data_IF_930326649536
#
_entry.id   IF_930326649536
#
_cell.length_a   1.000
_cell.length_b   1.000
_cell.length_c   1.000
_cell.angle_alpha   90.00
_cell.angle_beta   90.00
_cell.angle_gamma   90.00
#
_symmetry.space_group_name_H-M   'P 1'
#
loop_
_entity.id
_entity.type
_entity.pdbx_description
1 polymer ?
#
# COMPACT_ATOMS: atom_id res chain seq x y z
N UNK A 1 -50.55 -1.54 -24.75
CA UNK A 1 -49.82 -1.73 -23.47
C UNK A 1 -48.12 -1.63 -23.69
N UNK A 2 -47.75 -0.42 -23.38
CA UNK A 2 -46.47 -0.05 -23.21
C UNK A 2 -45.74 -0.71 -21.83
N UNK A 3 -44.96 -1.98 -21.93
CA UNK A 3 -44.25 -2.09 -21.05
C UNK A 3 -43.05 -1.78 -20.74
N UNK A 4 -42.32 -0.77 -19.73
CA UNK A 4 -40.65 -0.65 -20.10
C UNK A 4 -39.88 -1.22 -19.98
N UNK A 5 -39.18 -1.01 -20.68
CA UNK A 5 -37.58 -1.48 -21.37
C UNK A 5 -36.57 -1.56 -19.53
N UNK A 6 -36.40 -2.83 -19.13
CA UNK A 6 -35.31 -2.74 -17.91
C UNK A 6 -34.19 -2.86 -18.72
N UNK A 7 -33.11 -1.84 -18.21
CA UNK A 7 -32.17 -1.52 -18.68
C UNK A 7 -31.07 -3.15 -17.84
N UNK A 8 -30.30 -3.46 -18.84
CA UNK A 8 -29.17 -4.60 -17.96
C UNK A 8 -28.59 -4.12 -16.80
N UNK A 9 -28.17 -4.74 -16.19
CA UNK A 9 -27.44 -4.90 -14.82
C UNK A 9 -26.26 -4.49 -15.51
N UNK A 10 -25.48 -3.20 -15.31
CA UNK A 10 -24.65 -2.21 -15.30
C UNK A 10 -24.15 -2.61 -13.52
N UNK A 11 -22.65 -3.63 -13.33
CA UNK A 11 -22.84 -3.41 -12.03
C UNK A 11 -21.74 -1.62 -11.86
N UNK A 12 -22.95 -0.61 -11.33
CA UNK A 12 -22.45 0.37 -11.31
C UNK A 12 -21.43 0.45 -9.97
N UNK A 13 -20.26 0.79 -11.00
CA UNK A 13 -18.71 1.08 -9.94
C UNK A 13 -19.41 1.98 -8.90
N UNK A 14 -20.46 2.73 -8.83
CA UNK A 14 -20.78 3.64 -8.12
C UNK A 14 -21.56 2.59 -6.69
N UNK A 15 -22.30 2.08 -7.39
CA UNK A 15 -22.91 0.57 -5.89
C UNK A 15 -21.89 0.39 -5.58
N UNK A 16 -20.27 -0.18 -5.82
CA UNK A 16 -19.73 -0.69 -5.14
C UNK A 16 -18.77 0.34 -4.48
N UNK A 17 -18.35 1.34 -4.63
CA UNK A 17 -18.15 2.70 -4.29
C UNK A 17 -18.45 3.46 -3.49
N UNK A 18 -20.14 2.80 -2.91
CA UNK A 18 -20.86 3.65 -2.09
C UNK A 18 -20.74 2.62 -1.17
N UNK A 19 -20.61 1.09 -1.58
CA UNK A 19 -20.90 0.31 0.16
C UNK A 19 -19.34 -0.11 0.37
N UNK A 20 -18.54 -0.31 -0.46
CA UNK A 20 -17.09 -0.31 -0.20
C UNK A 20 -16.61 1.29 -0.02
N UNK A 21 -16.95 2.37 -0.24
CA UNK A 21 -15.94 3.15 0.34
C UNK A 21 -15.97 3.82 1.85
N UNK A 22 -16.85 3.63 2.39
CA UNK A 22 -16.47 4.50 3.96
C UNK A 22 -15.52 3.10 4.56
N UNK A 23 -14.93 2.19 4.35
CA UNK A 23 -14.25 1.58 4.96
C UNK A 23 -13.19 1.31 4.12
N UNK A 24 -12.87 1.53 2.74
CA UNK A 24 -11.54 1.21 1.76
C UNK A 24 -10.94 3.51 1.50
N UNK A 25 -11.50 4.33 1.62
CA UNK A 25 -11.22 5.04 1.57
C UNK A 25 -10.40 5.39 2.36
N UNK A 26 -11.07 5.70 4.08
CA UNK A 26 -10.18 6.03 5.43
C UNK A 26 -9.09 5.64 5.05
N UNK A 27 -8.81 4.09 4.99
CA UNK A 27 -7.64 3.22 4.57
C UNK A 27 -6.83 4.20 3.99
N UNK A 28 -7.32 4.07 2.42
CA UNK A 28 -6.67 5.13 1.61
C UNK A 28 -5.93 6.06 2.08
N UNK A 29 -7.00 6.95 2.54
CA UNK A 29 -6.54 8.42 3.07
C UNK A 29 -5.34 8.31 4.05
N UNK A 30 -5.55 7.25 4.91
CA UNK A 30 -4.15 6.87 5.95
C UNK A 30 -3.44 7.08 5.23
N UNK A 31 -3.48 5.79 4.39
CA UNK A 31 -2.12 4.95 3.80
C UNK A 31 -1.53 6.00 2.66
N UNK A 32 -2.30 7.14 2.02
CA UNK A 32 -1.48 8.12 1.33
C UNK A 32 -0.96 9.50 2.42
N UNK A 33 -1.30 9.35 3.16
CA UNK A 33 -1.43 10.55 4.49
C UNK A 33 0.25 9.89 4.93
N UNK A 34 0.47 8.75 5.24
CA UNK A 34 1.30 8.34 5.70
C UNK A 34 2.33 8.07 4.96
N UNK A 35 2.65 7.17 3.37
CA UNK A 35 3.53 7.64 2.63
C UNK A 35 3.99 8.95 2.17
N UNK A 36 2.97 10.20 2.14
CA UNK A 36 3.51 11.26 2.38
C UNK A 36 3.86 11.78 3.14
N UNK A 37 3.67 11.56 4.20
CA UNK A 37 4.26 12.11 5.71
C UNK A 37 5.94 11.28 5.57
N UNK A 38 6.06 9.96 5.16
CA UNK A 38 7.41 9.39 5.07
C UNK A 38 8.13 9.81 4.00
N UNK A 39 7.80 10.54 3.06
CA UNK A 39 7.97 11.50 1.98
C UNK A 39 8.79 12.57 2.50
N UNK A 40 8.17 13.00 3.59
CA UNK A 40 8.48 14.56 3.73
C UNK A 40 9.61 14.55 4.77
N UNK A 41 10.21 13.49 5.15
CA UNK A 41 11.13 13.36 6.43
C UNK A 41 11.88 13.52 6.11
N UNK A 42 12.89 14.31 6.84
CA UNK A 42 13.90 15.00 7.09
C UNK A 42 15.22 13.93 6.76
N UNK A 43 15.21 12.95 7.49
CA UNK A 43 16.17 11.48 8.26
C UNK A 43 15.82 10.89 7.43
N UNK A 44 15.70 10.95 5.57
CA UNK A 44 15.37 9.61 4.58
C UNK A 44 16.14 8.87 4.69
N UNK A 45 16.66 7.09 4.58
CA UNK A 45 17.26 6.41 4.46
C UNK A 45 17.57 6.85 2.85
N UNK A 46 19.25 6.99 2.31
CA UNK A 46 19.67 6.63 0.99
C UNK A 46 18.75 5.90 0.30
N UNK A 47 18.56 6.15 -1.31
CA UNK A 47 17.92 4.86 -2.11
C UNK A 47 19.16 3.92 -2.18
N UNK A 48 18.33 2.76 -1.28
CA UNK A 48 19.42 1.50 -1.65
C UNK A 48 19.37 0.80 -3.31
N UNK A 49 20.38 0.23 -3.53
CA UNK A 49 20.16 -0.59 -5.17
C UNK A 49 18.89 -2.11 -4.78
N UNK A 50 18.63 -2.56 -5.61
CA UNK A 50 17.67 -3.92 -5.64
C UNK A 50 18.82 -4.91 -5.31
N UNK A 51 18.25 -5.10 -4.04
CA UNK A 51 19.11 -6.70 -3.39
C UNK A 51 18.17 -7.67 -4.02
N UNK A 52 19.65 -8.40 -4.65
CA UNK A 52 19.03 -9.79 -5.73
C UNK A 52 17.77 -10.85 -4.96
N UNK A 53 17.32 -10.93 -3.91
CA UNK A 53 15.88 -11.25 -3.79
C UNK A 53 15.34 -10.99 -4.13
N UNK A 54 15.08 -9.87 -3.29
CA UNK A 54 13.68 -8.61 -4.08
C UNK A 54 13.60 -8.63 -5.44
N UNK A 55 14.69 -8.31 -6.14
CA UNK A 55 15.00 -8.67 -7.80
C UNK A 55 14.41 -9.99 -8.40
N UNK A 56 14.60 -11.05 -8.11
CA UNK A 56 13.95 -12.55 -8.10
C UNK A 56 12.49 -12.37 -7.80
N UNK A 57 11.50 -11.86 -7.39
CA UNK A 57 10.43 -11.64 -6.42
C UNK A 57 9.69 -10.94 -7.70
N UNK A 58 10.30 -9.74 -8.21
CA UNK A 58 9.69 -8.73 -8.93
C UNK A 58 10.04 -9.34 -10.59
N UNK A 59 10.75 -9.96 -10.76
CA UNK A 59 11.26 -10.42 -11.52
C UNK A 59 9.78 -11.49 -12.17
N UNK A 60 9.63 -12.47 -11.11
CA UNK A 60 8.85 -13.33 -11.24
C UNK A 60 7.43 -13.07 -11.59
N UNK A 61 7.20 -11.95 -10.63
CA UNK A 61 5.84 -11.28 -11.03
C UNK A 61 4.93 -10.36 -12.19
N UNK A 62 6.70 -9.76 -12.50
CA UNK A 62 6.62 -9.14 -13.74
C UNK A 62 6.34 -10.09 -14.77
N UNK A 63 7.39 -11.17 -15.08
CA UNK A 63 7.69 -12.10 -16.17
C UNK A 63 5.66 -12.76 -15.94
N UNK A 64 5.14 -13.07 -14.96
CA UNK A 64 3.95 -13.26 -14.90
C UNK A 64 2.68 -12.38 -15.45
N UNK A 65 2.67 -11.69 -15.11
CA UNK A 65 2.21 -10.22 -15.11
C UNK A 65 1.92 -10.38 -16.81
N UNK A 66 3.31 -10.38 -17.64
CA UNK A 66 3.47 -10.59 -19.04
C UNK A 66 3.08 -11.46 -20.15
N UNK A 67 2.92 -12.53 -18.67
CA UNK A 67 2.36 -13.77 -19.72
C UNK A 67 1.12 -13.73 -19.43
N UNK A 68 0.21 -13.22 -18.40
CA UNK A 68 -1.09 -13.58 -18.27
C UNK A 68 -1.84 -12.11 -19.22
N UNK A 69 -1.09 -10.98 -19.21
CA UNK A 69 -1.11 -9.84 -20.28
C UNK A 69 -1.57 -10.33 -21.73
N UNK A 70 -0.20 -10.97 -22.41
CA UNK A 70 -0.02 -11.59 -23.45
C UNK A 70 -1.29 -12.58 -24.02
N UNK A 71 -1.75 -13.02 -22.85
CA UNK A 71 -2.28 -14.44 -23.45
C UNK A 71 -3.75 -13.73 -23.03
N UNK A 72 -4.10 -12.18 -22.52
CA UNK A 72 -5.24 -11.50 -22.55
C UNK A 72 -5.40 -10.67 -24.08
N UNK A 73 -4.42 -10.30 -24.52
CA UNK A 73 -4.64 -9.40 -25.58
C UNK A 73 -3.95 -10.36 -26.75
N UNK A 74 -3.47 -11.36 -27.21
CA UNK A 74 -3.43 -11.86 -28.22
C UNK A 74 -4.49 -13.00 -28.68
N UNK A 75 -4.78 -12.93 -29.60
CA UNK A 75 -6.42 -13.85 -30.40
C UNK A 75 -6.06 -14.98 -30.52
N UNK A 76 -5.24 -15.28 -31.16
CA UNK A 76 -4.08 -16.77 -31.10
C UNK A 76 -4.07 -18.05 -30.02
N UNK A 77 -4.03 -16.76 -29.09
CA UNK A 77 -4.38 -18.08 -27.49
C UNK A 77 -5.67 -18.24 -27.04
N UNK A 78 -6.78 -17.08 -27.61
CA UNK A 78 -8.16 -17.56 -27.10
C UNK A 78 -8.38 -18.55 -27.59
N UNK A 79 -9.33 -19.35 -27.38
CA UNK A 79 -10.23 -20.14 -27.78
C UNK A 79 -10.70 -19.74 -29.33
N UNK A 80 -11.27 -20.81 -30.32
CA UNK A 80 -11.45 -20.16 -31.38
C UNK A 80 -13.21 -20.12 -31.18
N UNK A 81 -14.03 -18.58 -31.62
CA UNK A 81 -15.43 -18.93 -31.85
C UNK A 81 -16.03 -19.01 -33.03
N UNK A 82 -16.93 -19.97 -33.29
CA UNK A 82 -17.59 -20.78 -34.30
C UNK A 82 -18.18 -19.36 -35.16
N UNK A 83 -18.89 -18.92 -34.51
CA UNK A 83 -19.66 -17.43 -35.06
C UNK A 83 -18.84 -16.61 -35.53
N UNK A 84 -18.10 -15.92 -34.80
CA UNK A 84 -16.62 -14.88 -35.49
C UNK A 84 -15.94 -15.63 -36.66
N UNK A 85 -15.90 -16.84 -36.83
CA UNK A 85 -14.87 -17.48 -37.42
C UNK A 85 -15.86 -17.42 -38.52
N UNK A 86 -17.20 -17.92 -38.58
CA UNK A 86 -17.84 -18.26 -39.75
C UNK A 86 -18.44 -17.08 -40.19
N UNK A 87 -18.27 -15.67 -39.42
CA UNK A 87 -19.13 -14.14 -39.45
C UNK A 87 -20.62 -14.90 -39.68
N UNK A 88 -21.05 -15.70 -38.81
CA UNK A 88 -22.68 -16.32 -38.95
C UNK A 88 -23.03 -15.56 -37.43
N UNK A 89 -24.65 -15.62 -38.05
CA UNK A 89 -25.61 -14.96 -36.64
C UNK A 89 -25.75 -15.73 -36.51
N UNK A 90 -26.80 -15.55 -34.52
CA UNK A 90 -26.41 -16.47 -33.81
C UNK A 90 -28.02 -17.40 -33.96
N UNK A 91 -28.87 -17.03 -34.72
CA UNK A 91 -30.25 -17.82 -35.44
C UNK A 91 -29.48 -18.49 -36.47
N UNK A 92 -28.65 -18.78 -37.00
CA UNK A 92 -27.98 -19.24 -38.17
C UNK A 92 -28.46 -21.01 -37.89
N UNK A 93 -29.10 -21.33 -39.35
CA UNK A 93 -29.46 -23.06 -39.24
C UNK A 93 -28.11 -23.91 -38.56
N UNK A 94 -28.31 -24.74 -37.51
CA UNK A 94 -27.08 -25.41 -36.98
C UNK A 94 -26.36 -26.41 -38.12
N UNK A 95 -26.44 -27.19 -39.16
CA UNK A 95 -26.31 -27.76 -40.60
C UNK A 95 -25.48 -26.38 -41.08
N UNK A 96 -25.73 -25.59 -41.51
CA UNK A 96 -25.64 -23.95 -42.28
C UNK A 96 -23.93 -23.39 -41.64
N UNK A 97 -24.14 -23.36 -40.25
CA UNK A 97 -22.81 -23.46 -39.64
C UNK A 97 -21.85 -23.92 -40.01
N UNK A 98 -22.29 -25.52 -39.27
CA UNK A 98 -20.95 -26.19 -39.40
C UNK A 98 -20.19 -26.49 -41.00
N UNK A 99 -21.75 -26.80 -42.17
CA UNK A 99 -20.93 -26.52 -43.29
C UNK A 99 -19.61 -25.73 -43.58
N UNK A 100 -20.08 -24.40 -43.27
CA UNK A 100 -19.42 -22.95 -43.18
C UNK A 100 -18.26 -23.04 -42.51
N UNK A 101 -18.09 -23.70 -41.42
CA UNK A 101 -17.23 -24.27 -40.50
C UNK A 101 -15.85 -25.10 -40.79
N UNK A 102 -16.74 -26.52 -41.62
CA UNK A 102 -15.99 -27.19 -42.49
C UNK A 102 -15.31 -26.97 -43.52
N UNK A 103 -15.50 -25.88 -44.55
CA UNK A 103 -14.91 -25.17 -45.98
C UNK A 103 -13.56 -24.42 -44.59
N UNK A 104 -13.59 -23.82 -43.89
CA UNK A 104 -12.70 -23.23 -42.85
C UNK A 104 -11.54 -24.04 -42.89
N UNK A 105 -11.86 -25.30 -42.27
CA UNK A 105 -11.02 -26.46 -41.68
C UNK A 105 -10.30 -27.13 -43.22
N UNK A 106 -9.16 -27.42 -42.49
CA UNK A 106 -7.95 -28.04 -43.51
C UNK A 106 -8.41 -29.62 -43.73
N UNK A 107 -8.57 -30.26 -45.29
CA UNK A 107 -9.50 -31.03 -45.42
C UNK A 107 -10.95 -31.22 -45.91
N UNK A 108 -11.35 -29.80 -45.65
CA UNK A 108 -13.14 -29.93 -45.67
C UNK A 108 -13.45 -30.90 -44.37
N UNK A 109 -13.10 -31.17 -43.99
CA UNK A 109 -13.50 -32.16 -42.71
C UNK A 109 -13.87 -31.12 -41.35
N UNK A 110 -15.02 -31.66 -40.47
CA UNK A 110 -14.93 -31.35 -39.04
C UNK A 110 -14.14 -31.93 -38.65
N UNK A 111 -13.75 -31.11 -37.32
CA UNK A 111 -12.90 -32.09 -36.07
C UNK A 111 -13.76 -32.40 -35.37
N UNK A 112 -13.02 -33.71 -34.43
CA UNK A 112 -13.76 -34.09 -33.28
C UNK A 112 -14.60 -33.26 -32.39
N UNK A 113 -13.69 -32.23 -32.43
CA UNK A 113 -14.56 -31.46 -31.25
C UNK A 113 -15.79 -30.52 -31.69
N UNK A 114 -15.08 -30.34 -33.33
CA UNK A 114 -16.74 -29.41 -33.85
C UNK A 114 -17.79 -30.30 -34.01
N UNK A 115 -17.40 -31.52 -34.63
CA UNK A 115 -18.93 -32.64 -34.15
C UNK A 115 -19.14 -32.63 -33.09
N UNK A 116 -18.55 -33.03 -32.04
CA UNK A 116 -18.98 -32.70 -30.73
C UNK A 116 -20.43 -31.48 -30.03
N UNK A 117 -19.33 -30.53 -30.89
CA UNK A 117 -20.19 -29.20 -30.59
C UNK A 117 -21.62 -29.09 -31.20
N UNK A 118 -21.67 -29.73 -32.35
CA UNK A 118 -22.65 -29.78 -34.02
C UNK A 118 -23.82 -30.29 -32.75
N UNK A 119 -23.43 -31.79 -32.40
CA UNK A 119 -24.35 -32.34 -31.56
C UNK A 119 -25.21 -31.83 -30.21
N UNK A 120 -24.34 -30.43 -29.82
CA UNK A 120 -24.82 -30.13 -28.44
C UNK A 120 -25.65 -28.65 -29.07
N UNK A 121 -25.54 -27.90 -30.22
CA UNK A 121 -26.45 -27.01 -30.99
C UNK A 121 -27.75 -27.43 -31.39
N UNK A 122 -28.41 -28.14 -30.76
CA UNK A 122 -30.07 -28.38 -31.01
C UNK A 122 -30.78 -26.93 -30.65
N UNK A 123 -31.00 -26.23 -29.88
CA UNK A 123 -31.71 -24.96 -29.33
C UNK A 123 -30.99 -23.73 -29.06
N UNK A 124 -31.72 -23.18 -29.11
CA UNK A 124 -30.78 -21.46 -29.04
C UNK A 124 -29.95 -21.59 -27.77
N UNK A 125 -30.79 -21.96 -26.75
CA UNK A 125 -30.15 -22.04 -25.55
C UNK A 125 -28.81 -22.79 -25.65
N UNK A 126 -28.68 -23.88 -25.69
CA UNK A 126 -27.32 -24.42 -25.57
C UNK A 126 -26.19 -23.34 -26.52
N UNK A 127 -26.46 -22.46 -27.71
CA UNK A 127 -25.94 -21.48 -28.40
C UNK A 127 -25.83 -20.09 -26.91
N UNK A 128 -26.25 -19.89 -26.05
CA UNK A 128 -26.40 -18.61 -25.19
C UNK A 128 -25.28 -19.65 -24.29
N UNK A 129 -25.24 -20.50 -23.77
CA UNK A 129 -24.35 -21.11 -22.60
C UNK A 129 -22.78 -21.31 -23.47
N UNK A 130 -23.01 -21.66 -25.01
CA UNK A 130 -21.48 -21.68 -25.64
C UNK A 130 -21.14 -20.27 -25.52
N UNK A 131 -21.70 -18.91 -25.17
CA UNK A 131 -21.36 -17.79 -25.07
C UNK A 131 -21.05 -17.51 -23.74
N UNK A 132 -21.34 -18.14 -23.22
CA UNK A 132 -21.24 -17.71 -21.41
C UNK A 132 -20.21 -18.81 -21.15
N UNK A 133 -20.15 -20.16 -21.04
CA UNK A 133 -18.99 -20.56 -20.78
C UNK A 133 -18.07 -21.18 -22.02
N UNK A 134 -17.91 -20.56 -22.53
CA UNK A 134 -17.32 -21.39 -23.84
C UNK A 134 -17.37 -22.68 -24.84
N UNK A 135 -16.47 -22.77 -25.89
CA UNK A 135 -16.38 -24.20 -26.72
C UNK A 135 -16.31 -25.37 -25.93
N UNK A 136 -15.56 -25.55 -25.20
CA UNK A 136 -14.26 -26.50 -24.28
C UNK A 136 -15.41 -27.21 -23.20
N UNK A 137 -15.95 -26.40 -22.55
CA UNK A 137 -17.42 -26.91 -21.46
C UNK A 137 -18.50 -27.19 -22.35
N UNK A 138 -19.15 -26.57 -23.56
CA UNK A 138 -20.28 -27.04 -23.96
C UNK A 138 -19.94 -28.80 -24.92
N UNK A 139 -18.72 -28.72 -25.44
CA UNK A 139 -18.47 -30.02 -26.58
C UNK A 139 -18.11 -31.37 -25.61
N UNK A 140 -17.21 -31.00 -24.73
CA UNK A 140 -16.64 -32.34 -23.50
C UNK A 140 -17.43 -32.52 -22.14
N UNK A 141 -18.19 -31.87 -21.81
CA UNK A 141 -18.69 -32.06 -20.05
C UNK A 141 -19.94 -33.60 -20.59
N UNK A 142 -19.31 -34.13 -19.84
CA UNK A 142 -20.08 -35.72 -19.91
C UNK A 142 -21.25 -35.94 -19.20
N UNK A 143 -21.59 -35.55 -18.60
CA UNK A 143 -23.03 -35.06 -17.35
C UNK A 143 -23.90 -33.75 -17.55
N UNK A 144 -23.37 -32.76 -18.88
CA UNK A 144 -24.33 -31.70 -18.90
C UNK A 144 -25.20 -31.72 -19.97
N UNK A 145 -26.67 -31.67 -19.84
CA UNK A 145 -27.75 -31.75 -19.86
C UNK A 145 -28.33 -32.87 -21.27
N UNK A 146 -28.52 -34.09 -21.16
CA UNK A 146 -29.32 -35.16 -22.34
C UNK A 146 -30.45 -34.59 -22.86
N UNK A 147 -30.97 -35.45 -23.82
CA UNK A 147 -32.11 -34.88 -24.93
C UNK A 147 -33.50 -34.41 -23.90
N UNK A 148 -33.58 -35.34 -22.49
CA UNK A 148 -35.02 -35.56 -21.53
C UNK A 148 -34.89 -35.06 -20.71
N UNK A 149 -33.50 -34.57 -19.80
CA UNK A 149 -33.31 -33.73 -18.70
C UNK A 149 -33.86 -32.47 -18.14
N UNK A 150 -34.89 -32.82 -17.83
CA UNK A 150 -35.79 -31.30 -17.38
C UNK A 150 -35.00 -30.21 -16.07
N UNK A 151 -34.01 -31.41 -15.74
CA UNK A 151 -33.29 -30.80 -14.30
C UNK A 151 -31.98 -30.43 -14.89
N UNK A 152 -31.30 -30.60 -16.09
CA UNK A 152 -30.18 -29.59 -17.01
C UNK A 152 -30.87 -29.00 -17.76
N UNK A 153 -31.81 -28.06 -17.77
CA UNK A 153 -32.54 -26.81 -18.52
C UNK A 153 -32.03 -25.64 -17.64
N UNK A 154 -31.44 -25.51 -16.22
CA UNK A 154 -30.87 -24.08 -15.98
C UNK A 154 -29.20 -24.51 -16.05
N UNK A 155 -28.83 -24.06 -16.77
CA UNK A 155 -27.23 -23.94 -17.08
C UNK A 155 -26.11 -23.74 -15.19
N UNK A 156 -26.89 -24.72 -14.58
CA UNK A 156 -26.41 -24.71 -13.04
C UNK A 156 -25.02 -26.40 -13.13
N UNK A 157 -25.43 -27.36 -14.46
CA UNK A 157 -24.32 -28.54 -14.57
C UNK A 157 -23.07 -27.74 -15.19
N UNK A 158 -23.48 -26.94 -16.57
CA UNK A 158 -22.66 -26.23 -17.28
C UNK A 158 -21.75 -25.25 -16.34
N UNK A 159 -22.42 -24.46 -15.55
CA UNK A 159 -21.27 -23.34 -14.25
C UNK A 159 -20.29 -24.37 -13.66
N UNK A 160 -20.94 -25.24 -13.07
CA UNK A 160 -20.27 -26.58 -12.28
C UNK A 160 -18.93 -27.26 -12.80
N UNK A 161 -19.52 -27.80 -14.24
CA UNK A 161 -18.31 -28.47 -15.14
C UNK A 161 -17.15 -27.05 -15.43
N UNK A 162 -17.86 -25.70 -15.68
CA UNK A 162 -16.92 -24.82 -15.84
C UNK A 162 -16.18 -24.27 -15.03
N UNK A 163 -16.51 -24.46 -13.26
CA UNK A 163 -15.39 -23.77 -12.47
C UNK A 163 -14.09 -23.99 -12.02
N UNK A 164 -13.52 -26.04 -12.25
CA UNK A 164 -12.03 -25.66 -12.28
C UNK A 164 -11.32 -24.66 -13.74
N UNK A 165 -11.77 -24.54 -14.35
CA UNK A 165 -11.23 -23.97 -16.10
C UNK A 165 -11.55 -22.03 -15.12
N UNK A 166 -12.36 -22.02 -14.86
CA UNK A 166 -12.51 -20.70 -14.15
C UNK A 166 -11.90 -20.13 -13.45
N UNK A 167 -11.37 -21.45 -12.22
CA UNK A 167 -10.27 -20.70 -10.92
C UNK A 167 -9.08 -21.19 -11.10
N UNK A 168 -8.71 -22.16 -11.97
CA UNK A 168 -7.04 -22.52 -12.49
C UNK A 168 -6.54 -21.37 -12.67
N UNK A 169 -6.68 -20.14 -13.71
CA UNK A 169 -6.01 -19.07 -13.61
C UNK A 169 -5.29 -18.48 -11.97
N UNK A 170 -6.60 -18.20 -11.60
CA UNK A 170 -6.47 -17.37 -9.53
C UNK A 170 -5.91 -18.52 -9.12
N UNK A 171 -5.67 -19.60 -8.93
CA UNK A 171 -5.30 -20.77 -8.17
C UNK A 171 -3.88 -20.77 -8.37
N UNK A 172 -3.19 -20.30 -10.09
CA UNK A 172 -2.26 -20.48 -10.31
C UNK A 172 -1.47 -19.18 -10.22
N UNK A 173 -2.40 -18.38 -10.24
CA UNK A 173 -1.52 -16.56 -10.19
C UNK A 173 -1.64 -16.91 -8.40
N UNK A 174 -2.61 -17.26 -7.72
CA UNK A 174 -2.35 -17.07 -6.10
C UNK A 174 -0.97 -18.00 -5.47
N UNK A 175 -0.27 -19.28 -6.21
CA UNK A 175 0.46 -19.90 -5.95
C UNK A 175 1.69 -19.06 -6.44
N UNK A 176 2.06 -18.26 -7.37
CA UNK A 176 2.85 -17.61 -8.00
C UNK A 176 3.65 -16.42 -7.34
N UNK A 177 2.18 -15.96 -6.90
CA UNK A 177 1.80 -14.91 -6.09
C UNK A 177 2.68 -14.97 -4.39
N UNK A 178 2.37 -16.35 -3.85
CA UNK A 178 2.67 -17.01 -2.59
C UNK A 178 4.36 -16.95 -2.66
N UNK A 179 4.74 -17.65 -3.70
CA UNK A 179 6.16 -17.76 -4.14
C UNK A 179 6.99 -16.52 -4.15
N UNK A 180 6.57 -15.34 -4.92
CA UNK A 180 7.23 -14.43 -4.84
C UNK A 180 7.04 -13.33 -3.57
N UNK A 181 6.17 -13.70 -2.74
CA UNK A 181 5.87 -12.93 -1.89
C UNK A 181 6.62 -14.20 -0.09
N UNK A 182 7.22 -15.14 -0.64
CA UNK A 182 7.43 -16.28 0.57
C UNK A 182 9.37 -15.86 0.93
N UNK A 183 9.48 -15.98 2.11
CA UNK A 183 10.54 -15.12 2.83
C UNK A 183 11.97 -15.71 2.04
N UNK A 184 12.14 -16.88 1.60
CA UNK A 184 13.09 -17.69 1.29
C UNK A 184 13.29 -16.77 0.19
N UNK A 185 12.78 -16.42 -0.59
CA UNK A 185 12.90 -15.90 -1.94
C UNK A 185 13.28 -14.28 -1.86
N UNK A 186 13.04 -13.37 -0.65
CA UNK A 186 12.92 -11.93 -0.21
C UNK A 186 13.75 -12.34 0.79
N UNK A 187 14.78 -12.79 0.60
CA UNK A 187 16.10 -13.10 1.32
C UNK A 187 16.17 -13.30 3.07
N UNK A 188 14.73 -13.86 3.71
CA UNK A 188 15.01 -14.10 5.27
C UNK A 188 15.47 -15.34 5.38
N UNK A 189 15.63 -16.21 4.93
CA UNK A 189 16.19 -17.36 5.46
C UNK A 189 17.81 -17.76 5.35
N UNK A 190 18.67 -16.73 4.51
CA UNK A 190 19.90 -16.92 4.03
C UNK A 190 20.56 -16.22 5.00
N UNK A 191 20.21 -15.54 6.05
CA UNK A 191 20.97 -14.69 6.85
C UNK A 191 21.32 -15.11 8.27
N UNK A 192 20.41 -16.28 8.52
CA UNK A 192 20.83 -17.60 9.49
C UNK A 192 22.09 -18.18 9.25
N UNK A 193 22.61 -18.73 8.63
CA UNK A 193 23.64 -19.61 8.13
C UNK A 193 25.15 -19.06 8.73
N UNK A 194 25.52 -17.77 8.38
CA UNK A 194 26.83 -16.64 8.72
C UNK A 194 27.06 -16.54 10.04
N UNK A 195 25.72 -16.26 10.91
CA UNK A 195 25.86 -16.02 11.97
C UNK A 195 26.18 -16.69 13.64
N UNK A 196 26.30 -18.37 12.86
CA UNK A 196 26.52 -19.15 13.92
C UNK A 196 27.30 -20.01 14.27
N UNK A 197 28.64 -19.45 13.60
CA UNK A 197 30.16 -19.75 14.18
C UNK A 197 30.78 -18.62 14.71
N UNK A 198 30.41 -17.60 15.46
CA UNK A 198 31.14 -16.91 16.58
C UNK A 198 29.88 -16.51 17.50
N UNK A 199 30.46 -17.07 18.56
CA UNK A 199 29.46 -16.38 20.21
C UNK A 199 28.35 -16.62 20.54
N UNK A 200 28.63 -17.73 21.25
CA UNK A 200 27.83 -17.28 22.71
C UNK A 200 26.55 -16.54 23.28
N UNK A 201 25.77 -17.22 23.72
CA UNK A 201 24.63 -16.97 24.76
C UNK A 201 23.79 -15.71 24.57
N UNK A 202 23.34 -15.28 23.68
CA UNK A 202 22.54 -13.92 23.98
C UNK A 202 20.87 -14.47 23.50
N UNK A 203 20.19 -14.51 24.68
CA UNK A 203 18.82 -14.65 24.51
C UNK A 203 18.23 -13.50 23.61
N UNK A 204 18.06 -14.21 22.10
CA UNK A 204 17.59 -12.95 21.45
C UNK A 204 16.36 -13.00 21.30
N UNK A 205 15.04 -12.03 22.08
CA UNK A 205 13.92 -11.95 22.15
C UNK A 205 13.64 -10.41 20.99
N UNK A 206 13.96 -10.28 19.99
CA UNK A 206 13.88 -9.17 18.86
C UNK A 206 13.81 -9.09 17.26
N UNK A 207 12.83 -10.98 17.47
CA UNK A 207 12.71 -11.12 16.36
C UNK A 207 11.40 -10.62 15.00
N UNK A 208 10.14 -10.35 16.55
CA UNK A 208 9.07 -9.84 16.52
C UNK A 208 8.39 -8.92 14.96
N UNK A 209 9.01 -7.70 15.03
CA UNK A 209 8.51 -6.60 13.85
C UNK A 209 8.56 -7.30 12.32
N UNK A 210 9.79 -7.61 11.70
CA UNK A 210 10.03 -8.12 10.61
C UNK A 210 8.90 -9.22 9.88
N UNK A 211 8.95 -10.37 10.38
CA UNK A 211 8.12 -11.60 10.45
C UNK A 211 6.34 -10.96 9.93
N UNK A 212 6.31 -9.71 11.03
CA UNK A 212 4.53 -9.61 11.20
C UNK A 212 4.39 -8.84 10.02
N UNK A 213 5.35 -8.07 9.24
CA UNK A 213 4.58 -7.23 8.09
C UNK A 213 4.89 -7.94 7.29
N UNK A 214 5.60 -8.79 6.61
CA UNK A 214 5.68 -9.58 5.45
C UNK A 214 4.96 -10.79 5.88
N UNK A 215 3.79 -10.97 7.00
CA UNK A 215 2.77 -11.60 6.91
C UNK A 215 1.68 -11.16 6.62
N UNK A 216 1.69 -9.91 6.44
CA UNK A 216 0.63 -9.06 6.53
C UNK A 216 0.18 -8.62 4.85
N UNK A 217 1.40 -8.54 4.33
CA UNK A 217 1.62 -8.36 2.71
C UNK A 217 1.16 -9.58 1.89
N UNK A 218 1.45 -10.79 2.31
CA UNK A 218 0.86 -12.03 1.91
C UNK A 218 -0.39 -12.30 2.45
N UNK A 219 -1.35 -11.80 3.62
CA UNK A 219 -2.60 -12.41 3.74
C UNK A 219 -3.44 -11.29 2.44
N UNK A 220 -2.61 -9.91 2.74
CA UNK A 220 -3.35 -8.98 1.89
C UNK A 220 -3.16 -9.30 -0.07
N UNK A 221 -2.21 -10.23 -0.58
CA UNK A 221 -1.66 -10.58 -1.52
C UNK A 221 -2.96 -11.97 -1.97
N UNK A 222 -3.11 -12.91 -1.00
CA UNK A 222 -3.80 -14.17 -0.55
C UNK A 222 -5.25 -13.44 -0.70
N UNK A 223 -5.75 -12.59 0.06
CA UNK A 223 -7.24 -12.14 0.17
C UNK A 223 -7.60 -11.40 -1.11
N UNK A 224 -6.42 -10.95 -1.71
CA UNK A 224 -6.71 -9.91 -2.90
C UNK A 224 -7.60 -11.18 -4.58
N UNK A 225 -6.13 -11.67 -4.14
CA UNK A 225 -6.20 -12.98 -5.23
C UNK A 225 -7.71 -13.64 -4.96
N UNK A 226 -8.40 -13.89 -4.03
CA UNK A 226 -9.39 -14.78 -3.69
C UNK A 226 -10.39 -13.89 -3.83
N UNK A 227 -10.37 -12.65 -3.77
CA UNK A 227 -11.68 -11.40 -3.45
C UNK A 227 -11.75 -11.51 -5.27
N UNK A 228 -10.90 -11.63 -6.28
CA UNK A 228 -10.60 -11.62 -8.02
C UNK A 228 -11.46 -12.92 -8.16
N UNK A 229 -10.70 -14.28 -7.75
CA UNK A 229 -11.94 -15.28 -8.24
C UNK A 229 -12.79 -15.37 -7.20
N UNK A 230 -13.90 -14.99 -6.30
CA UNK A 230 -14.91 -14.81 -5.98
C UNK A 230 -15.43 -14.11 -7.18
N UNK A 231 -15.10 -12.79 -7.20
CA UNK A 231 -15.88 -11.54 -7.72
C UNK A 231 -15.73 -12.27 -9.34
N UNK A 232 -14.80 -12.93 -10.02
CA UNK A 232 -14.93 -13.86 -11.29
C UNK A 232 -16.15 -14.80 -11.62
N UNK A 233 -16.04 -15.58 -10.69
CA UNK A 233 -17.11 -16.43 -9.94
C UNK A 233 -19.19 -16.01 -10.14
N UNK A 234 -18.84 -15.13 -9.44
CA UNK A 234 -20.24 -14.28 -8.88
C UNK A 234 -20.34 -13.65 -10.81
N UNK A 235 -19.42 -12.68 -10.91
CA UNK A 235 -19.75 -12.36 -13.12
C UNK A 235 -20.00 -13.20 -13.32
N UNK A 236 -19.55 -14.33 -13.83
CA UNK A 236 -19.49 -15.75 -14.37
C UNK A 236 -21.57 -16.71 -14.05
N UNK A 237 -21.84 -16.50 -12.86
CA UNK A 237 -22.51 -17.07 -12.64
C UNK A 237 -24.13 -15.77 -12.43
N UNK A 238 -23.99 -14.59 -12.51
CA UNK A 238 -24.73 -13.97 -12.30
C UNK A 238 -25.16 -13.49 -13.92
N UNK A 239 -24.50 -13.51 -14.77
CA UNK A 239 -24.15 -13.40 -16.34
C UNK A 239 -25.93 -13.49 -16.86
N UNK A 240 -26.58 -12.90 -17.89
CA UNK A 240 -27.69 -12.95 -18.43
C UNK A 240 -27.83 -13.54 -19.85
N UNK A 241 -27.65 -14.41 -20.17
CA UNK A 241 -27.00 -15.02 -21.28
C UNK A 241 -28.69 -14.71 -22.33
N UNK A 242 -29.77 -15.17 -21.49
CA UNK A 242 -30.81 -14.64 -22.41
C UNK A 242 -30.75 -12.94 -23.11
N UNK A 243 -30.05 -12.15 -22.57
CA UNK A 243 -29.62 -11.35 -23.38
C UNK A 243 -29.37 -11.03 -24.49
N UNK A 244 -28.74 -12.20 -24.92
CA UNK A 244 -28.18 -12.21 -26.50
C UNK A 244 -29.21 -13.10 -27.63
N UNK A 245 -30.25 -13.57 -26.61
CA UNK A 245 -31.43 -14.09 -27.43
C UNK A 245 -32.63 -13.43 -28.31
N UNK A 246 -31.92 -11.83 -27.81
CA UNK A 246 -32.31 -10.69 -29.07
C UNK A 246 -31.37 -10.21 -30.19
N UNK A 247 -30.49 -10.57 -29.93
CA UNK A 247 -29.50 -10.57 -31.26
C UNK A 247 -29.53 -10.36 -32.43
N UNK A 248 -29.93 -9.54 -33.30
CA UNK A 248 -30.13 -10.15 -34.48
C UNK A 248 -28.56 -10.42 -35.69
N UNK A 249 -27.92 -9.07 -35.26
CA UNK A 249 -26.44 -9.06 -35.83
C UNK A 249 -25.17 -9.48 -35.64
N UNK A 250 -24.12 -10.38 -35.67
CA UNK A 250 -23.95 -10.65 -34.56
C UNK A 250 -22.41 -9.56 -34.19
N UNK A 251 -22.71 -8.12 -34.66
CA UNK A 251 -21.85 -7.11 -33.58
C UNK A 251 -22.71 -6.99 -32.26
N UNK A 252 -24.04 -7.47 -32.49
CA UNK A 252 -25.00 -6.89 -31.52
C UNK A 252 -24.79 -8.18 -30.07
N UNK A 253 -24.02 -9.70 -30.25
CA UNK A 253 -23.60 -10.46 -29.96
C UNK A 253 -22.74 -9.89 -28.46
N UNK A 254 -23.36 -10.12 -27.41
CA UNK A 254 -21.93 -10.28 -26.12
C UNK A 254 -21.36 -11.53 -26.03
N UNK A 255 -20.29 -11.02 -26.28
CA UNK A 255 -19.25 -12.34 -26.29
C UNK A 255 -18.57 -13.03 -24.77
N UNK A 256 -19.52 -13.17 -23.90
CA UNK A 256 -19.20 -12.86 -22.85
C UNK A 256 -17.85 -13.89 -22.13
N UNK A 257 -17.78 -15.24 -22.75
CA UNK A 257 -16.49 -15.45 -22.52
C UNK A 257 -15.35 -15.48 -23.02
N UNK A 258 -15.42 -14.80 -24.06
CA UNK A 258 -14.26 -14.28 -24.19
C UNK A 258 -13.85 -13.30 -23.96
N UNK A 259 -14.25 -12.07 -23.39
CA UNK A 259 -14.26 -10.67 -22.75
C UNK A 259 -14.30 -10.96 -21.47
N UNK A 260 -14.83 -12.00 -20.28
CA UNK A 260 -14.93 -11.86 -19.34
C UNK A 260 -13.45 -12.92 -19.11
N UNK A 261 -12.86 -13.66 -20.14
CA UNK A 261 -11.25 -14.81 -20.00
C UNK A 261 -10.36 -13.34 -20.06
N UNK A 262 -10.84 -12.44 -21.21
CA UNK A 262 -9.79 -11.53 -21.43
C UNK A 262 -9.41 -10.64 -20.24
N UNK A 263 -10.79 -9.91 -19.53
CA UNK A 263 -11.07 -8.92 -18.54
C UNK A 263 -10.33 -10.13 -17.06
N UNK A 264 -10.24 -11.11 -16.78
CA UNK A 264 -10.47 -11.60 -15.61
C UNK A 264 -8.39 -11.93 -15.79
N UNK A 265 -7.12 -12.55 -16.80
CA UNK A 265 -6.17 -12.16 -17.03
C UNK A 265 -5.63 -10.69 -17.02
N UNK A 266 -5.91 -10.26 -17.43
CA UNK A 266 -6.12 -8.46 -17.41
C UNK A 266 -6.15 -8.26 -16.12
N UNK A 267 -6.88 -8.62 -15.14
CA UNK A 267 -6.91 -7.88 -13.60
C UNK A 267 -5.72 -8.93 -13.12
N UNK A 268 -5.68 -10.01 -13.35
CA UNK A 268 -4.34 -10.89 -12.84
C UNK A 268 -3.18 -9.87 -12.88
N UNK A 269 -3.19 -9.93 -14.34
CA UNK A 269 -1.60 -9.52 -14.41
C UNK A 269 -1.71 -7.88 -14.04
N UNK A 270 -2.41 -6.79 -13.84
CA UNK A 270 -2.15 -5.80 -12.84
C UNK A 270 -2.22 -5.90 -11.27
N UNK A 271 -2.79 -7.27 -10.78
CA UNK A 271 -2.31 -7.40 -9.23
C UNK A 271 -1.04 -7.79 -9.52
N UNK A 272 -0.35 -8.27 -10.14
CA UNK A 272 1.16 -8.74 -10.23
C UNK A 272 1.73 -7.58 -10.32
N UNK A 273 1.44 -6.77 -11.28
CA UNK A 273 2.03 -5.44 -11.68
C UNK A 273 2.22 -5.07 -10.33
N UNK A 274 0.60 -4.58 -9.88
CA UNK A 274 0.95 -3.75 -8.61
C UNK A 274 1.87 -4.34 -7.49
N UNK A 275 1.57 -5.91 -6.94
CA UNK A 275 2.78 -6.57 -6.35
C UNK A 275 3.89 -6.38 -6.43
N UNK A 276 4.58 -6.71 -7.57
CA UNK A 276 5.58 -6.16 -7.84
C UNK A 276 5.95 -4.50 -7.92
N UNK A 277 5.42 -3.91 -7.77
CA UNK A 277 5.73 -2.48 -7.61
C UNK A 277 6.35 -2.00 -6.62
N UNK A 278 4.77 -2.50 -5.60
CA UNK A 278 4.57 -2.71 -4.16
C UNK A 278 6.33 -3.27 -3.28
N UNK A 279 6.25 -4.57 -3.58
CA UNK A 279 8.00 -5.00 -3.56
C UNK A 279 9.16 -4.21 -3.90
N UNK A 280 9.16 -3.53 -5.05
CA UNK A 280 10.53 -2.91 -5.79
C UNK A 280 10.20 -1.63 -5.02
N UNK A 281 9.63 -0.50 -4.54
CA UNK A 281 9.43 0.46 -3.81
C UNK A 281 9.47 0.62 -2.48
N UNK A 282 9.53 -0.85 -2.01
CA UNK A 282 9.96 -1.00 -0.67
C UNK A 282 11.44 -1.16 -0.75
N UNK A 283 11.79 -2.07 -1.46
CA UNK A 283 13.27 -2.94 -1.53
C UNK A 283 13.73 -1.38 -1.43
N UNK A 284 13.55 -0.51 -2.03
CA UNK A 284 14.63 0.65 -2.65
C UNK A 284 14.53 1.87 -1.84
N UNK A 285 13.54 1.54 -0.78
CA UNK A 285 13.74 2.75 0.47
C UNK A 285 12.63 4.05 -0.65
N UNK A 286 12.24 3.90 -1.25
CA UNK A 286 11.21 4.80 -2.36
C UNK A 286 9.71 5.00 -1.88
N UNK A 287 8.75 3.72 -1.18
CA UNK A 287 7.82 3.75 -0.20
C UNK A 287 8.04 3.25 0.82
N UNK A 288 7.24 2.71 2.07
CA UNK A 288 6.93 2.10 3.30
C UNK A 288 7.89 2.09 3.97
N UNK A 289 8.60 3.13 4.10
CA UNK A 289 9.67 3.67 5.04
C UNK A 289 9.87 2.65 6.04
N UNK A 290 10.48 2.13 7.02
CA UNK A 290 10.26 0.88 8.40
C UNK A 290 10.33 2.46 9.37
N UNK A 291 9.75 2.61 10.20
CA UNK A 291 10.44 3.60 11.48
C UNK A 291 11.61 2.98 12.17
N UNK A 292 12.43 3.60 12.19
CA UNK A 292 13.34 3.24 12.95
C UNK A 292 12.71 2.71 14.44
N UNK A 293 13.26 1.47 14.88
CA UNK A 293 12.62 0.84 16.40
C UNK A 293 13.30 2.34 17.31
N UNK A 294 12.81 2.49 18.72
CA UNK A 294 12.76 3.33 19.21
C UNK A 294 14.37 3.72 20.09
N UNK A 295 15.00 1.75 20.45
CA UNK A 295 16.31 2.23 20.36
C UNK A 295 17.23 2.57 19.21
N UNK A 296 16.94 2.41 18.20
CA UNK A 296 17.86 3.14 16.98
C UNK A 296 17.69 4.86 16.98
N UNK A 297 16.29 5.33 17.36
CA UNK A 297 16.05 6.62 17.41
C UNK A 297 17.00 7.17 18.55
N UNK A 298 17.05 6.60 19.70
CA UNK A 298 17.69 6.89 20.74
C UNK A 298 19.16 6.64 20.24
N UNK A 299 19.81 5.75 20.06
CA UNK A 299 21.31 5.61 19.41
C UNK A 299 21.41 6.97 18.42
N UNK A 300 20.71 7.01 17.52
CA UNK A 300 21.00 8.07 16.08
C UNK A 300 20.62 9.32 17.17
N UNK A 301 20.38 10.01 17.89
CA UNK A 301 20.61 10.60 19.24
C UNK A 301 21.71 10.73 19.97
N UNK A 302 22.31 9.77 20.23
CA UNK A 302 23.26 10.01 20.72
C UNK A 302 24.29 9.92 20.46
N UNK A 303 24.45 9.16 19.09
CA UNK A 303 25.30 9.37 17.92
C UNK A 303 25.70 11.28 17.78
N UNK A 304 24.52 11.65 18.02
CA UNK A 304 24.83 13.09 16.95
C UNK A 304 25.06 14.09 18.50
N UNK A 305 24.84 13.54 19.64
CA UNK A 305 24.83 14.34 20.96
C UNK A 305 26.45 14.03 21.34
N UNK A 306 26.91 12.95 21.35
CA UNK A 306 28.80 12.05 21.02
C UNK A 306 29.56 13.70 20.29
N UNK A 307 29.16 13.65 19.23
CA UNK A 307 29.41 14.62 17.86
C UNK A 307 29.54 15.87 18.09
N UNK A 308 28.79 16.20 18.82
CA UNK A 308 28.23 17.72 19.87
C UNK A 308 29.22 17.90 20.75
N UNK A 309 29.17 16.78 21.81
CA UNK A 309 30.14 16.86 23.11
C UNK A 309 31.91 17.16 22.24
N UNK A 310 32.03 16.13 21.17
CA UNK A 310 33.47 16.18 20.73
C UNK A 310 33.91 17.59 20.55
N UNK A 311 32.97 18.49 19.30
CA UNK A 311 33.00 19.54 19.13
C UNK A 311 33.07 20.86 20.15
N UNK A 312 31.96 20.54 20.99
CA UNK A 312 32.93 21.19 22.64
C UNK A 312 33.71 21.38 23.05
N UNK A 313 34.08 19.89 22.75
CA UNK A 313 35.59 19.69 23.97
C UNK A 313 36.73 20.25 22.87
N UNK A 314 36.43 20.02 21.83
CA UNK A 314 37.92 20.80 20.81
C UNK A 314 37.42 22.35 21.12
N UNK A 315 36.88 23.08 21.22
CA UNK A 315 36.22 24.50 21.30
C UNK A 315 37.08 25.06 23.18
N UNK A 316 36.22 23.73 24.07
CA UNK A 316 37.13 24.28 25.06
C UNK A 316 38.66 24.00 25.62
N UNK A 317 38.79 22.75 24.68
CA UNK A 317 40.71 22.72 24.37
C UNK A 317 40.96 24.02 23.91
N UNK A 318 40.74 24.63 22.46
CA UNK A 318 41.10 25.65 21.87
C UNK A 318 40.82 26.96 22.84
N UNK A 319 39.77 27.27 23.35
CA UNK A 319 39.48 28.06 24.53
C UNK A 319 40.85 27.69 25.65
N UNK A 320 40.90 27.40 26.54
CA UNK A 320 41.76 26.97 27.55
C UNK A 320 42.87 26.87 27.00
N UNK A 321 43.92 26.88 25.54
CA UNK A 321 45.33 27.32 25.13
C UNK A 321 45.43 28.56 25.03
N UNK A 322 44.18 29.42 24.49
CA UNK A 322 44.14 30.51 23.82
C UNK A 322 44.32 31.53 25.55
N UNK A 323 43.66 30.98 26.75
CA UNK A 323 43.52 31.70 28.00
C UNK A 323 44.39 31.47 28.88
N UNK A 324 45.98 30.22 28.82
CA UNK A 324 46.97 30.25 28.82
C UNK A 324 48.12 30.85 28.19
N UNK A 325 47.92 31.32 26.95
CA UNK A 325 49.34 32.19 26.37
C UNK A 325 48.92 33.43 26.53
N UNK A 326 50.03 34.38 26.73
CA UNK A 326 49.76 35.40 27.25
C UNK A 326 49.71 36.64 25.81
N UNK A 327 50.22 35.80 24.36
CA UNK A 327 50.04 36.73 23.44
C UNK A 327 48.74 36.58 22.69
N UNK A 328 47.67 35.24 22.47
CA UNK A 328 46.70 35.21 22.02
C UNK A 328 45.73 35.27 22.85
N UNK A 329 45.85 35.62 24.59
CA UNK A 329 44.92 36.26 25.36
C UNK A 329 44.80 37.51 25.36
N UNK A 330 46.36 38.51 24.73
CA UNK A 330 45.81 39.99 24.62
C UNK A 330 45.02 40.24 23.39
N UNK A 331 45.55 39.15 22.25
CA UNK A 331 44.83 39.23 20.93
C UNK A 331 43.26 39.21 20.86
N UNK A 332 43.30 38.38 21.85
CA UNK A 332 41.74 38.02 21.69
C UNK A 332 40.98 38.98 22.22
N UNK A 333 41.47 39.63 23.56
CA UNK A 333 40.97 40.87 24.41
C UNK A 333 40.80 42.05 23.45
N UNK A 334 42.02 42.27 22.50
CA UNK A 334 41.98 42.99 21.20
C UNK A 334 40.65 43.21 20.22
N UNK A 335 40.62 42.14 19.64
CA UNK A 335 39.41 41.49 19.31
C UNK A 335 38.01 41.98 19.39
N UNK A 336 37.66 41.47 21.18
CA UNK A 336 36.46 41.55 21.46
C UNK A 336 36.50 43.15 21.90
N UNK A 337 37.81 44.41 21.97
CA UNK A 337 37.51 45.73 22.53
C UNK A 337 37.36 46.11 21.27
N UNK A 338 37.73 46.36 19.95
CA UNK A 338 37.40 46.58 18.60
C UNK A 338 35.72 46.21 18.05
N UNK A 339 35.66 44.97 18.52
CA UNK A 339 33.93 44.47 18.51
C UNK A 339 33.28 45.52 19.06
N UNK A 340 33.79 45.56 20.22
CA UNK A 340 32.83 46.01 21.26
C UNK A 340 32.83 48.01 20.64
N UNK A 341 33.26 48.21 20.03
CA UNK A 341 33.47 49.83 19.96
C UNK A 341 33.07 49.59 18.31
N UNK A 342 33.18 49.03 17.57
CA UNK A 342 32.09 48.67 15.99
C UNK A 342 30.79 48.51 16.56
N UNK A 343 30.45 47.39 17.60
CA UNK A 343 28.85 47.42 17.94
C UNK A 343 28.31 48.81 18.19
N UNK A 344 29.52 49.47 19.10
CA UNK A 344 29.02 50.67 20.10
C UNK A 344 28.68 52.12 18.71
N UNK A 345 29.84 52.32 17.78
CA UNK A 345 29.75 52.80 16.70
C UNK A 345 28.57 52.68 15.72
N UNK A 346 28.11 51.73 15.18
CA UNK A 346 26.95 50.81 14.68
C UNK A 346 25.45 50.89 15.54
N UNK A 347 25.50 50.86 16.51
CA UNK A 347 24.79 51.76 17.19
C UNK A 347 24.28 52.76 17.94
N UNK A 348 25.31 53.86 17.85
CA UNK A 348 25.48 55.37 17.90
C UNK A 348 24.30 55.30 16.48
N UNK A 349 24.66 54.98 15.43
CA UNK A 349 24.16 55.49 14.15
C UNK A 349 22.43 55.55 14.61
N UNK A 350 21.87 56.64 13.67
CA UNK A 350 20.53 56.92 13.65
C UNK A 350 19.63 56.03 13.30
N UNK A 351 19.85 55.57 11.97
CA UNK A 351 18.87 54.82 11.55
C UNK A 351 18.59 53.53 12.48
N UNK A 352 19.98 52.61 13.19
CA UNK A 352 19.49 51.75 14.13
C UNK A 352 18.99 52.06 14.94
N UNK A 353 18.72 53.15 15.72
CA UNK A 353 18.80 53.53 17.13
C UNK A 353 17.00 53.65 16.63
N UNK A 354 16.97 54.28 15.68
CA UNK A 354 15.58 54.59 15.32
C UNK A 354 14.66 52.94 15.04
N UNK A 355 15.58 51.86 14.75
CA UNK A 355 14.74 50.79 14.04
C UNK A 355 14.93 49.98 15.39
N UNK A 356 15.75 50.00 16.12
CA UNK A 356 15.92 49.23 17.05
C UNK A 356 14.30 49.70 18.30
N UNK A 357 14.39 50.91 18.40
CA UNK A 357 13.42 51.96 19.07
C UNK A 357 11.94 51.39 18.60
N UNK A 358 11.66 51.13 17.04
CA UNK A 358 10.79 50.56 16.56
C UNK A 358 10.50 49.55 16.89
N UNK A 359 11.52 48.67 16.85
CA UNK A 359 11.17 47.24 17.30
C UNK A 359 10.72 46.88 19.07
N UNK A 360 11.41 47.57 19.40
CA UNK A 360 11.64 47.63 21.11
C UNK A 360 9.88 47.83 21.29
N UNK A 361 9.20 49.16 20.67
CA UNK A 361 7.82 49.59 20.78
C UNK A 361 6.87 48.36 20.46
N UNK A 362 7.02 48.04 19.19
CA UNK A 362 5.92 47.85 18.17
C UNK A 362 6.27 46.05 17.65
N UNK A 363 7.41 45.49 17.75
CA UNK A 363 7.33 44.04 17.59
C UNK A 363 8.18 43.32 18.55
N UNK A 364 8.56 43.50 19.59
CA UNK A 364 9.31 42.97 20.61
C UNK A 364 8.88 42.63 21.84
N UNK A 365 8.00 41.90 22.14
CA UNK A 365 8.16 42.10 23.94
C UNK A 365 9.06 41.53 24.91
N UNK A 366 9.76 42.53 25.55
CA UNK A 366 10.89 42.26 26.34
C UNK A 366 10.47 41.35 27.65
N UNK A 367 9.07 41.54 28.09
CA UNK A 367 8.74 40.40 29.25
C UNK A 367 8.68 39.49 28.83
N UNK A 368 8.37 38.80 27.33
CA UNK A 368 8.49 37.61 27.14
C UNK A 368 9.77 36.92 26.79
N UNK A 369 11.18 37.91 26.48
CA UNK A 369 12.40 37.57 26.44
C UNK A 369 13.15 37.28 27.87
N UNK A 370 12.43 38.10 28.71
CA UNK A 370 13.23 37.51 29.93
C UNK A 370 12.81 36.38 30.38
N UNK A 371 10.99 36.14 30.05
CA UNK A 371 10.68 35.22 31.01
C UNK A 371 10.90 33.79 30.39
N UNK A 372 11.81 34.15 29.07
CA UNK A 372 11.68 32.94 28.17
C UNK A 372 13.83 32.84 28.53
N UNK A 373 14.42 33.98 29.39
CA UNK A 373 15.77 33.90 29.27
C UNK A 373 16.10 33.64 31.17
N UNK A 374 14.97 33.38 31.62
CA UNK A 374 14.75 32.82 33.24
C UNK A 374 14.61 31.60 33.00
N UNK A 375 14.24 30.91 32.60
CA UNK A 375 13.42 29.54 32.27
C UNK A 375 14.76 28.99 31.70
N UNK A 376 15.63 29.55 30.45
CA UNK A 376 17.34 29.07 29.43
C UNK A 376 17.79 28.97 30.72
N UNK A 377 17.98 30.11 31.59
CA UNK A 377 19.40 29.85 32.86
C UNK A 377 18.67 28.96 34.10
N UNK A 378 16.92 28.60 34.43
CA UNK A 378 17.34 28.20 35.32
C UNK A 378 17.24 26.17 34.75
N UNK A 379 17.21 25.94 33.26
CA UNK A 379 16.99 24.85 32.74
C UNK A 379 18.38 24.75 32.55
N UNK A 380 19.41 25.29 32.82
CA UNK A 380 21.43 25.61 32.63
C UNK A 380 21.41 24.60 34.20
N UNK A 381 21.07 25.13 35.25
CA UNK A 381 21.65 24.82 36.75
C UNK A 381 20.97 22.55 36.49
N UNK A 382 21.72 22.17 37.21
CA UNK A 382 21.63 20.79 37.90
C UNK A 382 20.61 20.77 38.67
N UNK A 383 19.75 20.44 38.48
CA UNK A 383 17.89 20.11 39.31
C UNK A 383 19.25 19.60 40.30
N UNK A 384 19.50 20.10 41.60
CA UNK A 384 19.42 19.52 43.10
C UNK A 384 18.46 18.99 43.32
N UNK A 385 18.22 17.84 43.17
CA UNK A 385 17.23 16.42 43.77
C UNK A 385 17.75 16.82 45.21
N UNK A 386 16.96 17.50 45.95
CA UNK A 386 17.17 17.59 47.38
C UNK A 386 16.74 15.81 47.84
N UNK A 387 18.32 15.83 48.20
CA UNK A 387 18.64 14.11 48.85
C UNK A 387 18.47 15.02 50.28
N UNK A 388 17.10 15.32 50.88
CA UNK A 388 17.15 14.95 52.41
C UNK A 388 16.99 13.45 52.73
N UNK A 389 18.42 12.79 52.57
CA UNK A 389 18.98 11.76 53.39
C UNK A 389 18.78 12.59 55.56
N UNK A 390 18.07 11.67 55.88
CA UNK A 390 17.40 11.84 57.31
C UNK A 390 18.27 12.17 58.50
N UNK A 391 17.59 12.90 59.54
CA UNK A 391 17.80 13.06 60.74
C UNK A 391 16.87 12.95 61.39
N UNK A 392 16.10 11.53 62.45
CA UNK A 392 15.03 11.68 62.95
C UNK A 392 14.99 12.96 63.98
N UNK A 393 13.35 13.57 64.08
CA UNK A 393 12.53 13.63 65.44
C UNK A 393 11.28 13.93 65.30
N UNK A 394 10.04 13.49 66.10
CA UNK A 394 8.64 12.67 65.93
C UNK A 394 8.40 14.30 65.62
N UNK A 395 6.64 14.14 64.76
CA UNK A 395 5.83 15.02 64.57
C UNK A 395 4.54 14.63 63.51
N UNK A 396 3.87 13.80 64.25
CA UNK A 396 2.29 13.69 63.66
C UNK A 396 1.77 14.47 62.91
N UNK A 397 1.30 14.15 61.66
CA UNK A 397 0.27 14.85 61.01
C UNK A 397 0.20 16.39 60.27
N UNK A 398 0.79 16.14 59.30
CA UNK A 398 0.72 17.79 57.94
C UNK A 398 0.63 17.14 56.44
N UNK A 399 0.31 15.82 56.41
CA UNK A 399 0.58 15.26 54.69
C UNK A 399 -0.22 15.19 53.59
N UNK A 400 -1.73 15.26 54.27
CA UNK A 400 -2.96 15.51 53.61
C UNK A 400 -3.52 16.54 52.85
N UNK A 401 -3.43 17.69 53.69
CA UNK A 401 -3.79 18.50 53.14
C UNK A 401 -3.50 20.27 51.70
N UNK A 402 -2.18 19.76 51.62
CA UNK A 402 -1.37 20.53 50.50
C UNK A 402 -2.06 19.79 49.12
N UNK A 403 -2.45 18.72 48.67
CA UNK A 403 -2.57 18.17 47.50
C UNK A 403 -3.99 18.55 47.01
N UNK A 404 -4.91 19.05 48.31
CA UNK A 404 -6.12 19.52 47.58
C UNK A 404 -6.41 21.08 46.88
N UNK A 405 -5.89 21.64 47.54
CA UNK A 405 -5.32 23.37 47.18
C UNK A 405 -4.52 24.00 46.03
N UNK A 406 -4.30 22.44 45.61
CA UNK A 406 -3.47 23.22 43.38
C UNK A 406 -3.99 22.76 42.56
N UNK A 407 -5.46 21.74 43.11
CA UNK A 407 -6.70 21.28 42.31
C UNK A 407 -7.22 22.37 42.01
N UNK A 408 -7.53 23.37 43.01
CA UNK A 408 -9.27 23.98 42.69
C UNK A 408 -8.35 25.71 42.31
N UNK A 409 -7.45 26.02 41.72
CA UNK A 409 -6.80 27.10 41.42
C UNK A 409 -6.44 27.02 39.68
N UNK A 410 -6.70 25.96 39.52
CA UNK A 410 -6.47 25.31 37.99
C UNK A 410 -7.80 25.36 37.64
N UNK A 411 -8.93 25.18 37.78
CA UNK A 411 -10.18 24.97 37.49
C UNK A 411 -10.82 26.23 37.25
N UNK A 412 -10.06 27.63 37.62
CA UNK A 412 -11.19 28.96 37.54
C UNK A 412 -10.23 29.79 36.46
N UNK A 413 -9.08 29.30 35.72
CA UNK A 413 -8.64 30.04 34.84
C UNK A 413 -9.18 30.02 33.48
N UNK A 414 -10.03 28.99 32.94
CA UNK A 414 -10.37 28.42 31.86
C UNK A 414 -11.67 28.67 31.67
N UNK A 415 -12.19 29.21 32.12
CA UNK A 415 -13.83 29.90 32.40
C UNK A 415 -14.29 31.47 31.65
N UNK A 416 -13.30 31.93 31.45
CA UNK A 416 -13.42 33.67 30.77
C UNK A 416 -12.83 34.00 29.80
N UNK A 417 -13.30 33.71 28.71
CA UNK A 417 -13.00 34.17 27.26
C UNK A 417 -14.33 33.71 26.16
N UNK A 418 -15.60 33.98 26.54
CA UNK A 418 -16.49 34.27 25.64
C UNK A 418 -17.47 35.23 26.34
N UNK A 419 -18.01 36.63 24.82
CA UNK A 419 -18.99 37.18 25.12
C UNK A 419 -18.53 38.45 25.75
N UNK A 420 -17.80 39.88 24.71
CA UNK A 420 -18.86 40.84 24.04
C UNK A 420 -18.40 41.54 23.54
N UNK A 421 -18.70 41.68 22.32
CA UNK A 421 -18.89 43.05 21.79
C UNK A 421 -18.14 43.29 20.41
#
# INVERSE_FOLDING_TARGET
MRLTSAPAPTLRIKSLLITLGPFLLPKAIAWYRSARASASRPDRPPIAPLRGPALRAVVLLLVAALFLLGRALLPALAPENVFVATQSRLQIPTEVLFTRLSSLRPGHALTPRDDALRARFVNLESRLLYLQYGPDVLASCPFCGGPDDARASGGSSYFYYALPALLAPHLLNLFVASIATTPGLLGGAAENKQRGANNGSGSGSNGGSDSDSIRRWRSLAAAASVALAALDVYLTQSYNAGANARATRLAEVDMFFWRSRAGRLAALAVLDGALAAAIYLAATNRAFLRPLTPAGRAARVAGRLVAAKAKLGVAGVVRNSVLRDADLRARMADYWAREAECVREAREDRDVLEGVNDALVNRIRIQDIERDAERYALGMLPRVEDEEDGEDEEGEGEKGKRRAEQKTVRSSSSSRETVVG
#
